data_IF_907793560537
#
_entry.id   IF_907793560537
#
_cell.length_a   1.000
_cell.length_b   1.000
_cell.length_c   1.000
_cell.angle_alpha   90.00
_cell.angle_beta   90.00
_cell.angle_gamma   90.00
#
_symmetry.space_group_name_H-M   'P 1'
#
loop_
_entity.id
_entity.type
_entity.pdbx_description
1 polymer ?
#
# COMPACT_ATOMS: atom_id res chain seq x y z
N UNK A 1 -61.72 -18.76 -35.63
CA UNK A 1 -61.13 -18.35 -35.01
C UNK A 1 -59.72 -18.71 -34.93
N UNK A 2 -58.86 -17.67 -35.78
CA UNK A 2 -57.49 -17.77 -36.12
C UNK A 2 -56.88 -16.02 -36.24
N UNK A 3 -56.39 -16.35 -34.83
CA UNK A 3 -55.36 -15.22 -34.91
C UNK A 3 -54.45 -15.14 -33.87
N UNK A 4 -52.92 -15.14 -34.24
CA UNK A 4 -52.04 -15.88 -33.37
C UNK A 4 -50.83 -16.33 -33.54
N UNK A 5 -50.25 -16.49 -35.28
CA UNK A 5 -49.16 -16.60 -35.48
C UNK A 5 -48.08 -16.00 -36.36
N UNK A 6 -48.76 -14.12 -36.15
CA UNK A 6 -47.89 -13.37 -36.98
C UNK A 6 -46.79 -12.66 -35.97
N UNK A 7 -46.50 -12.59 -34.72
CA UNK A 7 -45.87 -11.95 -33.72
C UNK A 7 -44.71 -12.62 -33.82
N UNK A 8 -43.98 -13.65 -33.77
CA UNK A 8 -43.27 -14.27 -33.42
C UNK A 8 -41.94 -14.13 -34.32
N UNK A 9 -42.47 -14.33 -35.57
CA UNK A 9 -41.28 -14.09 -36.79
C UNK A 9 -40.36 -12.84 -36.84
N UNK A 10 -41.08 -11.72 -36.47
CA UNK A 10 -40.33 -10.72 -37.12
C UNK A 10 -39.71 -9.97 -35.75
N UNK A 11 -39.25 -10.40 -34.39
CA UNK A 11 -38.34 -10.36 -33.61
C UNK A 11 -37.19 -10.95 -33.92
N UNK A 12 -37.48 -12.16 -34.68
CA UNK A 12 -35.78 -13.09 -34.70
C UNK A 12 -35.38 -12.67 -35.68
N UNK A 13 -35.81 -11.79 -36.64
CA UNK A 13 -34.84 -10.84 -37.87
C UNK A 13 -34.02 -9.71 -37.18
N UNK A 14 -34.57 -9.12 -36.83
CA UNK A 14 -34.52 -7.84 -35.70
C UNK A 14 -33.14 -7.83 -35.09
N UNK A 15 -33.03 -9.31 -34.34
CA UNK A 15 -32.15 -9.74 -33.61
C UNK A 15 -30.88 -9.83 -33.95
N UNK A 16 -30.90 -10.77 -35.56
CA UNK A 16 -29.83 -11.03 -35.98
C UNK A 16 -29.03 -10.08 -36.95
N UNK A 17 -30.22 -9.13 -37.43
CA UNK A 17 -29.28 -7.82 -37.88
C UNK A 17 -28.50 -7.03 -37.10
N UNK A 18 -28.87 -7.05 -35.75
CA UNK A 18 -27.94 -6.16 -34.35
C UNK A 18 -27.15 -6.90 -34.52
N UNK A 19 -26.93 -8.21 -34.03
CA UNK A 19 -25.52 -8.90 -33.46
C UNK A 19 -24.62 -8.91 -35.48
N UNK A 20 -24.96 -8.60 -36.84
CA UNK A 20 -24.38 -8.81 -37.59
C UNK A 20 -23.70 -7.51 -37.87
N UNK A 21 -24.29 -6.01 -37.38
CA UNK A 21 -23.97 -4.85 -37.32
C UNK A 21 -23.03 -4.78 -36.10
N UNK A 22 -23.38 -5.39 -34.78
CA UNK A 22 -21.84 -4.98 -34.11
C UNK A 22 -20.62 -5.73 -34.09
N UNK A 23 -20.66 -7.20 -34.78
CA UNK A 23 -19.69 -7.91 -35.08
C UNK A 23 -18.79 -6.86 -36.77
N UNK A 24 -19.42 -6.44 -37.32
CA UNK A 24 -18.49 -5.44 -38.69
C UNK A 24 -17.94 -3.91 -38.07
N UNK A 25 -18.93 -3.50 -36.91
CA UNK A 25 -17.91 -2.22 -36.08
C UNK A 25 -17.14 -2.77 -35.23
N UNK A 26 -17.00 -4.03 -34.64
CA UNK A 26 -15.84 -4.71 -34.47
C UNK A 26 -14.12 -4.92 -34.93
N UNK A 27 -14.87 -5.31 -35.84
CA UNK A 27 -13.88 -5.53 -37.15
C UNK A 27 -12.96 -4.36 -37.85
N UNK A 28 -13.78 -3.30 -37.84
CA UNK A 28 -13.72 -1.81 -38.43
C UNK A 28 -12.56 -1.06 -37.40
N UNK A 29 -12.60 -1.16 -36.18
CA UNK A 29 -11.77 -0.79 -34.90
C UNK A 29 -10.72 -1.11 -34.73
N UNK A 30 -10.48 -2.71 -35.38
CA UNK A 30 -9.11 -3.31 -34.78
C UNK A 30 -8.69 -3.54 -35.70
N UNK A 31 -8.60 -2.88 -37.28
CA UNK A 31 -7.64 -2.18 -38.38
C UNK A 31 -7.19 -1.17 -38.01
N UNK A 32 -7.59 -0.07 -37.32
CA UNK A 32 -6.63 1.31 -37.44
C UNK A 32 -5.71 1.49 -35.89
N UNK A 33 -5.45 0.17 -35.12
CA UNK A 33 -4.52 0.75 -34.12
C UNK A 33 -3.28 -0.03 -34.33
N UNK A 34 -2.44 -0.07 -35.64
CA UNK A 34 -1.46 -0.92 -36.05
C UNK A 34 -0.47 -0.23 -37.01
N UNK A 35 -0.87 1.21 -37.78
CA UNK A 35 0.13 2.12 -38.08
C UNK A 35 0.77 3.11 -37.82
N UNK A 36 0.52 3.18 -35.98
CA UNK A 36 1.46 4.17 -35.58
C UNK A 36 2.27 3.76 -34.50
N UNK A 37 3.10 2.95 -34.96
CA UNK A 37 4.41 2.97 -34.06
C UNK A 37 5.65 2.50 -34.59
N UNK A 38 5.95 3.18 -35.95
CA UNK A 38 7.33 3.53 -36.59
C UNK A 38 7.79 4.51 -36.71
N UNK A 39 7.73 5.57 -35.53
CA UNK A 39 8.90 6.72 -36.22
C UNK A 39 10.04 6.77 -35.43
N UNK A 40 10.74 6.24 -36.48
CA UNK A 40 12.53 6.00 -36.43
C UNK A 40 13.21 7.43 -35.31
N UNK A 41 13.69 6.73 -34.55
CA UNK A 41 14.34 8.09 -33.69
C UNK A 41 16.04 8.34 -34.98
N UNK A 42 16.51 9.80 -35.23
CA UNK A 42 17.58 10.06 -36.18
C UNK A 42 18.87 9.28 -35.34
N UNK A 43 19.41 8.74 -36.20
CA UNK A 43 20.29 8.01 -35.42
C UNK A 43 21.62 9.37 -35.63
N UNK A 44 21.68 9.56 -34.21
CA UNK A 44 23.09 10.54 -33.88
C UNK A 44 24.26 10.12 -34.38
N UNK A 45 24.94 10.31 -35.23
CA UNK A 45 26.87 10.27 -35.45
C UNK A 45 27.00 9.81 -34.10
N UNK A 46 27.60 9.11 -33.99
CA UNK A 46 28.99 8.86 -33.53
C UNK A 46 30.22 9.38 -33.58
N UNK A 47 30.63 10.51 -33.25
CA UNK A 47 31.70 11.13 -33.39
C UNK A 47 32.66 10.26 -32.88
N UNK A 48 33.19 10.16 -33.91
CA UNK A 48 34.78 9.02 -34.08
C UNK A 48 35.71 10.26 -33.01
N UNK A 49 35.51 8.94 -32.28
CA UNK A 49 36.80 9.44 -31.02
C UNK A 49 38.16 9.16 -31.41
N UNK A 50 38.40 10.33 -31.60
CA UNK A 50 39.96 10.49 -32.04
C UNK A 50 40.68 9.74 -30.70
N UNK A 51 41.87 8.85 -30.78
CA UNK A 51 42.37 8.12 -30.19
C UNK A 51 44.02 8.51 -29.12
N UNK A 52 43.73 9.16 -28.55
CA UNK A 52 44.55 9.97 -27.64
C UNK A 52 46.07 8.93 -28.55
N UNK A 53 47.41 9.58 -29.13
CA UNK A 53 48.45 8.46 -29.00
C UNK A 53 48.97 8.37 -27.24
N UNK A 54 49.20 6.92 -27.53
CA UNK A 54 50.36 6.43 -26.13
C UNK A 54 51.46 6.98 -26.27
N UNK A 55 51.99 8.00 -25.51
CA UNK A 55 53.18 8.25 -25.15
C UNK A 55 54.61 6.64 -25.84
N UNK A 56 55.15 7.89 -26.70
CA UNK A 56 56.18 6.86 -26.66
C UNK A 56 57.35 6.74 -26.15
N UNK A 57 57.93 5.07 -25.96
CA UNK A 57 58.29 4.97 -24.87
C UNK A 57 59.79 4.97 -25.03
N UNK A 58 60.17 6.04 -25.76
CA UNK A 58 61.67 6.53 -25.84
C UNK A 58 62.43 7.91 -24.82
N UNK A 59 61.65 8.38 -24.16
CA UNK A 59 62.52 9.58 -22.95
C UNK A 59 62.50 8.74 -21.83
N UNK A 60 62.97 7.34 -21.65
CA UNK A 60 63.67 7.03 -20.61
C UNK A 60 65.14 7.69 -19.96
N UNK A 61 64.80 8.72 -19.48
CA UNK A 61 65.30 10.03 -18.70
C UNK A 61 66.07 9.17 -17.35
N UNK A 62 67.73 8.32 -18.04
CA UNK A 62 68.04 7.62 -17.52
C UNK A 62 69.06 8.45 -16.58
N UNK A 63 68.37 9.29 -15.12
CA UNK A 63 69.25 9.33 -14.15
C UNK A 63 70.42 8.65 -13.59
N UNK A 64 71.75 8.95 -13.50
CA UNK A 64 72.86 7.80 -13.35
C UNK A 64 72.35 7.79 -11.68
N UNK A 65 71.87 7.25 -10.83
CA UNK A 65 71.99 6.63 -9.75
C UNK A 65 73.53 5.96 -9.51
N UNK A 66 74.26 6.98 -9.08
CA UNK A 66 75.77 6.72 -8.83
C UNK A 66 75.42 6.41 -6.83
N UNK A 67 74.99 5.54 -6.71
CA UNK A 67 74.76 5.00 -4.90
C UNK A 67 76.19 4.08 -4.64
N UNK A 68 76.93 4.73 -4.08
CA UNK A 68 77.92 4.22 -3.65
C UNK A 68 77.04 3.56 -2.83
N UNK A 69 77.00 1.76 -3.02
CA UNK A 69 76.33 0.62 -2.14
C UNK A 69 77.14 0.57 -0.81
N UNK A 70 77.90 1.05 -0.37
CA UNK A 70 78.96 1.11 0.77
C UNK A 70 78.39 1.70 2.03
N UNK A 71 77.39 2.60 2.42
CA UNK A 71 76.86 3.22 3.01
C UNK A 71 75.59 3.25 4.34
N UNK A 72 74.72 2.65 3.40
CA UNK A 72 73.60 2.22 3.89
C UNK A 72 73.77 1.48 4.72
N UNK A 73 73.37 1.72 6.12
CA UNK A 73 73.45 0.77 7.27
C UNK A 73 72.18 -0.18 7.00
N UNK A 74 72.42 -1.12 6.87
CA UNK A 74 71.00 -2.34 6.80
C UNK A 74 71.08 -2.93 8.26
N UNK A 75 69.97 -1.93 8.51
CA UNK A 75 69.36 -2.33 9.54
C UNK A 75 68.51 -3.90 9.41
N UNK A 76 69.59 -5.15 9.84
CA UNK A 76 67.99 -6.12 9.76
C UNK A 76 67.50 -6.16 11.31
N UNK A 77 66.34 -6.60 11.20
CA UNK A 77 65.57 -7.18 12.25
C UNK A 77 64.89 -6.67 13.07
N UNK A 78 64.51 -5.08 12.88
CA UNK A 78 63.76 -4.26 13.25
C UNK A 78 62.65 -3.18 12.28
N UNK A 79 62.83 -3.66 11.15
CA UNK A 79 61.72 -2.92 10.58
C UNK A 79 60.28 -3.59 10.65
N UNK A 80 59.56 -2.96 11.75
CA UNK A 80 58.04 -2.67 11.53
C UNK A 80 57.71 -2.36 9.91
N UNK A 81 57.34 -3.44 9.42
CA UNK A 81 56.36 -3.04 8.48
C UNK A 81 55.48 -2.83 8.93
N UNK A 82 54.70 -1.39 8.67
CA UNK A 82 52.74 -1.21 8.96
C UNK A 82 52.55 -2.12 7.84
N UNK A 83 52.17 -3.57 8.28
CA UNK A 83 51.06 -3.42 7.92
C UNK A 83 50.21 -3.12 7.98
N UNK A 84 49.32 -2.57 6.95
CA UNK A 84 47.91 -1.53 7.02
C UNK A 84 47.21 -2.78 7.64
N UNK A 85 46.75 -3.21 8.85
CA UNK A 85 46.16 -3.76 9.27
C UNK A 85 44.91 -2.80 8.89
N UNK A 86 43.50 -3.45 7.99
CA UNK A 86 43.08 -2.54 7.80
C UNK A 86 41.96 -3.16 8.84
N UNK A 87 41.80 -2.07 9.83
CA UNK A 87 41.09 -1.87 10.86
C UNK A 87 39.50 -1.51 10.60
N UNK A 88 38.73 -2.74 9.84
CA UNK A 88 37.59 -2.84 9.53
C UNK A 88 36.78 -2.82 10.83
N UNK A 89 36.50 -1.38 11.09
CA UNK A 89 35.99 -1.20 12.40
C UNK A 89 34.47 -2.33 11.88
N UNK A 90 34.37 -3.52 12.17
CA UNK A 90 33.24 -3.83 12.71
C UNK A 90 32.27 -3.22 13.60
N UNK A 91 31.57 -2.31 13.41
CA UNK A 91 30.79 -1.93 14.66
C UNK A 91 29.70 -3.09 15.00
N UNK A 92 29.29 -3.01 15.88
CA UNK A 92 28.59 -4.19 16.36
C UNK A 92 27.03 -3.54 15.57
N UNK A 93 26.44 -4.89 15.17
CA UNK A 93 25.39 -5.02 14.56
C UNK A 93 23.96 -5.08 15.48
N UNK A 94 23.42 -4.48 15.35
CA UNK A 94 21.79 -5.10 15.56
C UNK A 94 21.61 -6.28 16.24
N UNK A 95 21.14 -6.51 17.72
CA UNK A 95 20.50 -8.09 17.68
C UNK A 95 19.35 -7.73 18.49
N UNK A 96 18.57 -8.79 18.00
CA UNK A 96 17.53 -8.15 18.39
C UNK A 96 16.86 -9.90 19.14
N UNK A 97 16.43 -10.14 19.89
CA UNK A 97 15.60 -11.53 20.21
C UNK A 97 13.82 -11.19 20.12
N UNK A 98 13.92 -11.45 19.00
CA UNK A 98 11.70 -11.17 19.31
C UNK A 98 10.91 -12.58 19.06
N UNK A 99 9.75 -12.36 20.17
CA UNK A 99 9.08 -13.25 20.29
C UNK A 99 7.82 -13.59 19.13
N UNK A 100 7.90 -15.22 18.60
CA UNK A 100 6.88 -15.88 17.60
C UNK A 100 5.86 -15.69 18.42
N UNK A 101 4.70 -15.22 17.82
CA UNK A 101 3.20 -15.82 18.05
C UNK A 101 2.41 -16.30 16.86
N UNK A 102 1.65 -17.48 16.99
CA UNK A 102 1.51 -18.15 15.89
C UNK A 102 -0.37 -18.11 16.17
N UNK A 103 -0.79 -17.34 15.47
CA UNK A 103 -2.07 -16.38 15.15
C UNK A 103 -3.59 -17.94 15.33
N UNK A 104 -3.92 -17.85 16.41
CA UNK A 104 -5.19 -19.09 16.78
C UNK A 104 -6.56 -18.53 16.09
N UNK A 105 -7.38 -19.89 15.89
CA UNK A 105 -8.46 -19.43 15.66
C UNK A 105 -9.74 -18.33 17.01
N UNK A 106 -9.70 -16.87 16.61
CA UNK A 106 -10.29 -16.15 17.26
C UNK A 106 -9.67 -14.80 18.13
N UNK A 107 -8.79 -14.82 17.53
CA UNK A 107 -7.31 -14.19 18.11
C UNK A 107 -8.55 -13.00 17.33
N UNK A 108 -7.54 -11.63 17.98
CA UNK A 108 -7.57 -10.25 17.66
C UNK A 108 -6.41 -9.34 17.71
N UNK A 109 -5.88 -8.51 16.98
CA UNK A 109 -5.37 -7.75 17.62
C UNK A 109 -5.14 -6.89 18.66
N UNK A 110 -5.99 -6.93 19.31
CA UNK A 110 -5.96 -5.98 20.91
C UNK A 110 -5.95 -7.03 21.67
N UNK A 111 -6.48 -8.56 21.36
CA UNK A 111 -5.81 -9.30 22.20
C UNK A 111 -4.82 -9.95 22.45
N UNK A 112 -4.22 -9.93 21.61
CA UNK A 112 -2.74 -10.86 21.39
C UNK A 112 -1.35 -9.45 21.59
N UNK A 113 -1.78 -7.92 21.12
CA UNK A 113 -1.26 -7.13 21.95
C UNK A 113 -1.34 -6.90 23.13
N UNK A 114 -2.88 -6.51 23.85
CA UNK A 114 -2.71 -7.49 25.48
C UNK A 114 -1.72 -8.24 25.88
N UNK A 115 -2.37 -9.50 25.41
CA UNK A 115 -1.31 -10.76 25.75
C UNK A 115 -0.14 -10.15 26.33
N UNK A 116 0.49 -9.69 25.48
CA UNK A 116 2.38 -9.01 24.81
C UNK A 116 2.32 -8.08 25.67
N UNK A 117 1.77 -7.43 26.46
CA UNK A 117 1.69 -6.00 27.46
C UNK A 117 2.41 -5.00 26.47
N UNK A 118 1.63 -5.29 25.01
CA UNK A 118 2.50 -4.07 23.90
C UNK A 118 0.99 -3.09 23.12
N UNK A 119 0.43 -2.34 22.69
CA UNK A 119 -0.15 -1.40 21.70
C UNK A 119 0.08 -2.23 20.80
N UNK A 120 -1.99 -2.24 20.35
CA UNK A 120 -1.99 -2.84 19.07
C UNK A 120 -1.43 -2.54 17.84
N UNK A 121 -1.00 -1.06 17.86
CA UNK A 121 0.07 -0.15 16.99
C UNK A 121 0.79 -0.81 16.66
N UNK A 122 1.81 -1.31 17.93
CA UNK A 122 3.30 -2.17 17.96
C UNK A 122 3.19 -3.48 17.19
N UNK A 123 1.82 -4.09 16.77
CA UNK A 123 1.79 -5.16 15.99
C UNK A 123 2.14 -4.87 14.42
N UNK A 124 1.85 -3.99 14.16
CA UNK A 124 1.69 -3.16 12.60
C UNK A 124 3.70 -2.90 12.79
N UNK A 125 4.06 -2.38 13.86
CA UNK A 125 5.02 -1.97 13.95
C UNK A 125 6.58 -3.08 13.52
N UNK A 126 6.20 -4.40 14.19
CA UNK A 126 6.60 -5.77 14.25
C UNK A 126 6.32 -6.14 12.63
N UNK A 127 5.16 -5.95 12.12
CA UNK A 127 4.81 -6.61 11.08
C UNK A 127 3.82 -5.97 10.27
N UNK A 128 4.93 -5.30 9.28
CA UNK A 128 4.54 -4.40 7.99
C UNK A 128 3.52 -4.86 6.74
N UNK A 129 3.20 -6.47 7.20
CA UNK A 129 2.51 -6.84 6.28
C UNK A 129 0.79 -6.97 6.30
N UNK A 130 0.82 -6.57 8.03
CA UNK A 130 -0.89 -6.28 8.69
C UNK A 130 -0.88 -4.97 8.25
N UNK A 131 -0.02 -3.83 7.47
CA UNK A 131 -0.90 -2.71 7.68
C UNK A 131 -1.34 -2.11 5.95
N UNK A 132 -0.92 -3.25 5.07
CA UNK A 132 -0.94 -3.10 3.77
C UNK A 132 -2.25 -3.38 3.29
N UNK A 133 -3.16 -4.20 3.62
CA UNK A 133 -4.12 -4.31 3.64
C UNK A 133 -5.33 -4.54 4.35
N UNK A 134 -6.69 -4.18 4.31
CA UNK A 134 -7.76 -4.91 5.21
C UNK A 134 -7.54 -6.60 6.16
N UNK A 135 -6.65 -5.92 6.93
CA UNK A 135 -5.58 -6.77 7.25
C UNK A 135 -6.11 -8.26 8.25
N UNK A 136 -6.34 -9.17 7.34
CA UNK A 136 -6.24 -10.53 8.01
C UNK A 136 -5.49 -11.21 8.47
N UNK A 137 -5.90 -11.05 9.53
CA UNK A 137 -5.21 -11.62 10.68
C UNK A 137 -5.56 -13.45 10.80
N UNK A 138 -4.80 -14.46 9.94
CA UNK A 138 -5.38 -15.38 9.93
C UNK A 138 -4.75 -16.22 10.83
N UNK A 139 -5.14 -17.41 11.08
CA UNK A 139 -5.12 -18.35 12.07
C UNK A 139 -3.80 -19.30 11.15
N UNK A 140 -2.49 -19.44 12.21
CA UNK A 140 -1.33 -20.20 11.08
C UNK A 140 -0.65 -18.99 10.78
N UNK A 141 -0.49 -17.85 11.10
CA UNK A 141 -0.08 -16.88 10.56
C UNK A 141 1.26 -16.49 12.07
N UNK A 142 2.56 -16.48 11.40
CA UNK A 142 3.24 -15.90 12.26
C UNK A 142 3.35 -14.70 12.71
N UNK A 143 3.23 -14.25 13.72
CA UNK A 143 3.51 -12.52 14.28
C UNK A 143 4.80 -12.42 15.03
N UNK A 144 5.64 -11.75 14.51
CA UNK A 144 6.71 -10.92 14.93
C UNK A 144 6.17 -9.78 16.29
N UNK A 145 6.90 -10.88 17.38
CA UNK A 145 6.18 -9.48 18.82
C UNK A 145 7.35 -8.82 19.35
N UNK A 146 6.92 -7.34 19.00
CA UNK A 146 8.45 -6.54 19.58
C UNK A 146 8.06 -6.51 21.26
N UNK A 147 9.38 -6.89 21.98
CA UNK A 147 9.52 -6.75 23.62
C UNK A 147 8.99 -4.71 24.12
N UNK A 148 8.97 -3.89 23.39
CA UNK A 148 8.63 -2.80 23.92
C UNK A 148 7.48 -2.24 22.54
N UNK A 149 7.05 -0.98 23.10
CA UNK A 149 5.93 -0.40 21.86
C UNK A 149 7.15 0.31 21.33
N UNK A 150 6.83 -0.26 19.42
CA UNK A 150 7.73 0.92 18.42
C UNK A 150 7.55 0.29 17.35
N UNK A 151 8.24 0.82 16.22
CA UNK A 151 8.45 0.17 15.06
C UNK A 151 9.99 -0.99 14.67
N UNK A 152 9.64 -1.68 13.78
CA UNK A 152 11.07 -2.55 13.64
C UNK A 152 11.28 -2.02 12.04
N UNK A 153 12.72 -1.45 12.01
CA UNK A 153 12.48 -0.62 10.89
C UNK A 153 13.81 -1.24 10.37
N UNK A 154 13.35 -1.60 8.73
CA UNK A 154 14.20 -2.15 7.66
C UNK A 154 15.57 -0.99 6.98
N UNK A 155 16.68 -1.12 7.80
CA UNK A 155 17.95 -0.29 7.30
C UNK A 155 17.99 -0.14 5.92
N UNK A 156 17.84 0.96 5.10
CA UNK A 156 18.07 1.20 3.74
C UNK A 156 19.30 1.75 3.18
N UNK A 157 19.81 1.68 2.12
CA UNK A 157 20.77 2.18 2.33
C UNK A 157 20.79 4.17 2.35
N UNK A 158 21.67 4.51 2.99
CA UNK A 158 21.15 6.11 3.12
C UNK A 158 20.71 6.67 4.21
N UNK A 159 20.28 5.92 4.77
CA UNK A 159 19.05 6.18 6.21
C UNK A 159 20.41 6.37 7.35
N UNK A 160 19.75 7.10 7.87
CA UNK A 160 20.73 7.84 9.42
C UNK A 160 19.65 8.06 10.23
N UNK A 161 20.24 7.96 11.53
CA UNK A 161 19.50 8.16 12.77
C UNK A 161 18.86 9.63 12.98
N UNK A 162 19.31 10.48 12.13
CA UNK A 162 18.51 11.49 12.06
C UNK A 162 17.09 11.95 10.47
N UNK A 163 17.30 10.59 9.82
CA UNK A 163 15.98 10.63 9.18
C UNK A 163 14.94 9.61 9.82
N UNK A 164 15.63 9.02 10.51
CA UNK A 164 14.61 7.98 11.04
C UNK A 164 13.86 8.79 12.29
N UNK A 165 14.38 9.50 12.99
CA UNK A 165 13.85 10.43 13.96
C UNK A 165 13.18 11.59 13.33
N UNK A 166 13.37 12.07 12.10
CA UNK A 166 12.10 12.57 11.30
C UNK A 166 11.17 11.91 11.03
N UNK A 167 11.03 10.81 10.10
CA UNK A 167 10.27 9.66 9.71
C UNK A 167 9.16 9.35 11.15
N UNK A 168 9.58 8.73 11.84
CA UNK A 168 9.11 8.45 12.94
C UNK A 168 8.54 9.74 14.28
N UNK A 169 9.41 10.83 13.98
CA UNK A 169 8.93 11.80 14.90
C UNK A 169 9.61 11.85 16.45
N UNK A 170 10.52 10.33 16.60
CA UNK A 170 11.11 10.05 17.60
C UNK A 170 12.90 10.62 18.12
N UNK A 171 12.97 11.26 19.01
CA UNK A 171 14.27 11.42 19.06
C UNK A 171 15.28 10.67 19.24
N UNK A 172 16.31 11.04 18.64
CA UNK A 172 17.84 10.21 18.09
C UNK A 172 18.31 9.84 19.38
N UNK A 173 18.30 10.71 20.10
CA UNK A 173 18.76 9.69 21.85
C UNK A 173 17.18 8.72 22.29
N UNK A 174 16.62 8.59 22.11
CA UNK A 174 15.70 7.17 22.33
C UNK A 174 16.17 6.16 21.47
N UNK A 175 16.52 6.69 20.13
CA UNK A 175 16.91 5.52 19.22
C UNK A 175 18.36 4.94 19.75
N UNK A 176 18.78 5.93 20.34
CA UNK A 176 20.48 5.02 20.65
C UNK A 176 20.86 4.81 21.63
N UNK A 177 19.43 5.01 23.36
CA UNK A 177 19.38 4.32 24.10
C UNK A 177 18.80 3.14 24.36
N UNK A 178 18.32 2.54 23.59
CA UNK A 178 17.75 1.71 22.72
C UNK A 178 19.13 -0.14 22.96
N UNK A 179 19.06 -0.28 24.25
CA UNK A 179 20.93 -1.40 24.11
C UNK A 179 20.81 -2.12 22.70
N UNK A 180 19.67 -3.14 22.89
CA UNK A 180 19.52 -4.15 21.40
C UNK A 180 19.94 -3.61 20.38
N UNK A 181 19.73 -2.01 19.80
CA UNK A 181 19.95 -1.80 18.85
C UNK A 181 21.85 -1.40 18.59
N UNK A 182 22.57 -1.64 19.44
CA UNK A 182 23.66 -2.05 19.42
C UNK A 182 24.65 -0.68 18.73
N UNK A 183 23.95 0.58 18.99
CA UNK A 183 23.90 2.05 18.26
C UNK A 183 25.60 2.18 19.09
N UNK A 184 26.29 2.04 19.10
CA UNK A 184 28.16 2.65 19.67
C UNK A 184 28.72 3.87 18.47
N UNK A 185 29.20 4.90 18.98
CA UNK A 185 30.18 6.26 18.27
C UNK A 185 30.59 5.36 17.74
N UNK A 186 30.56 5.68 16.01
CA UNK A 186 30.46 7.19 15.83
C UNK A 186 28.44 7.21 14.60
N UNK A 187 27.75 5.92 15.86
CA UNK A 187 26.27 5.59 15.43
C UNK A 187 25.77 5.18 13.77
N UNK A 188 26.55 4.18 13.31
CA UNK A 188 26.28 4.22 11.88
C UNK A 188 25.31 3.06 12.01
N UNK A 189 24.37 3.09 10.63
CA UNK A 189 23.21 2.36 10.17
C UNK A 189 24.02 1.79 9.35
N UNK A 190 23.45 -0.21 9.44
CA UNK A 190 23.94 -0.83 8.07
C UNK A 190 22.93 -1.13 7.45
N UNK A 191 22.78 -0.78 5.82
CA UNK A 191 22.00 -1.70 5.67
C UNK A 191 21.21 -3.28 5.95
N UNK A 192 20.61 -3.69 5.18
CA UNK A 192 20.15 -5.46 5.73
C UNK A 192 20.22 -5.72 6.99
N UNK A 193 20.36 -4.33 8.07
CA UNK A 193 19.73 -4.79 9.23
C UNK A 193 18.44 -4.33 10.08
N UNK A 194 18.24 -4.59 11.14
CA UNK A 194 16.73 -3.89 11.69
C UNK A 194 16.96 -3.17 12.86
N UNK A 195 16.77 -2.00 13.08
CA UNK A 195 16.74 -1.08 14.10
C UNK A 195 15.07 -1.02 14.54
N UNK A 196 14.98 -1.36 16.04
CA UNK A 196 13.91 -0.56 16.43
C UNK A 196 13.61 0.29 17.29
N UNK A 197 12.37 1.38 16.49
CA UNK A 197 12.14 2.70 16.85
C UNK A 197 11.08 2.97 18.31
N UNK A 198 12.01 3.33 19.23
CA UNK A 198 10.85 2.85 20.85
C UNK A 198 10.03 4.14 20.37
N UNK A 199 8.92 3.63 21.01
CA UNK A 199 7.57 4.52 20.40
C UNK A 199 6.72 4.93 19.04
N UNK A 200 7.74 4.40 18.32
CA UNK A 200 7.30 4.78 16.87
C UNK A 200 5.61 4.00 16.82
N UNK A 201 5.54 4.86 15.61
CA UNK A 201 4.10 4.08 15.43
C UNK A 201 4.26 4.00 13.17
N UNK A 202 3.82 2.41 12.90
CA UNK A 202 4.02 2.47 11.87
C UNK A 202 2.74 3.00 11.02
N UNK A 203 3.62 3.89 9.67
CA UNK A 203 2.47 4.65 8.74
C UNK A 203 1.52 3.48 7.99
N UNK A 204 0.30 3.73 8.24
CA UNK A 204 -0.48 2.89 7.24
C UNK A 204 -1.25 3.37 5.84
N UNK A 205 -1.19 2.62 5.42
CA UNK A 205 -1.62 3.26 4.00
C UNK A 205 -3.04 3.64 3.70
N UNK A 206 -3.49 4.74 3.68
CA UNK A 206 -5.10 5.20 3.35
C UNK A 206 -5.06 5.48 2.39
N UNK A 207 -5.91 4.31 1.45
CA UNK A 207 -6.74 4.72 0.15
C UNK A 207 -7.56 5.72 0.29
N UNK A 208 -7.16 6.67 -0.84
CA UNK A 208 -8.14 7.99 -1.18
C UNK A 208 -9.43 7.50 -2.21
N UNK A 209 -10.37 7.62 -2.21
CA UNK A 209 -11.52 7.50 -3.34
C UNK A 209 -11.25 8.98 -4.38
N UNK A 210 -11.76 8.63 -5.45
CA UNK A 210 -11.73 9.85 -6.36
C UNK A 210 -12.32 11.44 -5.86
N UNK A 211 -12.00 12.13 -6.29
CA UNK A 211 -13.07 13.39 -6.02
C UNK A 211 -14.25 13.62 -6.84
N UNK A 212 -15.18 14.01 -6.08
CA UNK A 212 -16.71 14.02 -6.65
C UNK A 212 -16.90 15.00 -8.45
N UNK A 213 -15.35 16.05 -8.36
CA UNK A 213 -15.40 16.51 -9.63
C UNK A 213 -15.12 15.99 -10.33
N UNK A 214 -14.43 14.63 -10.23
CA UNK A 214 -13.61 13.88 -11.35
C UNK A 214 -14.90 12.73 -11.95
N UNK A 215 -15.46 12.78 -11.03
CA UNK A 215 -16.93 11.43 -11.25
C UNK A 215 -17.84 11.99 -12.07
N UNK A 216 -17.62 13.62 -12.16
CA UNK A 216 -18.83 14.06 -13.14
C UNK A 216 -18.41 14.49 -14.20
N UNK A 217 -16.69 14.84 -14.86
CA UNK A 217 -16.08 15.22 -16.13
C UNK A 217 -16.14 13.91 -16.95
N UNK A 218 -17.27 13.25 -17.58
CA UNK A 218 -17.54 13.17 -19.06
C UNK A 218 -17.92 13.98 -19.77
N UNK A 219 -17.84 15.38 -19.26
CA UNK A 219 -18.35 16.61 -20.16
C UNK A 219 -18.42 17.84 -19.50
N UNK A 220 -17.00 18.78 -19.76
CA UNK A 220 -17.51 20.17 -19.75
C UNK A 220 -16.37 20.39 -18.40
N UNK A 221 -15.57 21.49 -18.39
CA UNK A 221 -14.86 22.16 -17.49
C UNK A 221 -15.28 23.40 -16.66
N UNK A 222 -15.77 22.57 -15.68
CA UNK A 222 -16.91 23.44 -14.39
C UNK A 222 -16.40 23.38 -13.51
N UNK A 223 -16.00 24.21 -12.47
CA UNK A 223 -15.64 24.71 -10.83
C UNK A 223 -16.38 23.51 -10.37
N UNK A 224 -16.15 22.99 -8.88
CA UNK A 224 -16.25 22.29 -8.13
C UNK A 224 -17.87 22.01 -7.93
N UNK A 225 -18.22 20.75 -8.48
CA UNK A 225 -19.86 21.15 -7.79
C UNK A 225 -19.93 20.39 -6.79
N UNK A 226 -20.66 20.94 -5.63
CA UNK A 226 -21.14 20.41 -4.37
C UNK A 226 -21.80 19.24 -4.95
N UNK A 227 -22.23 18.09 -3.88
CA UNK A 227 -22.79 16.90 -4.00
C UNK A 227 -23.88 17.15 -4.47
N UNK A 228 -24.80 16.88 -4.93
CA UNK A 228 -25.87 16.92 -5.29
C UNK A 228 -27.18 16.63 -3.98
N UNK A 229 -26.78 16.07 -2.95
CA UNK A 229 -27.43 15.89 -2.01
C UNK A 229 -26.31 15.68 -1.14
N UNK A 230 -27.17 16.33 0.61
CA UNK A 230 -26.26 16.33 1.84
C UNK A 230 -26.96 14.82 2.46
N UNK A 231 -26.06 14.45 3.50
CA UNK A 231 -26.77 13.66 4.06
C UNK A 231 -26.73 14.00 5.50
N UNK A 232 -27.09 13.34 6.18
CA UNK A 232 -27.89 13.66 7.66
C UNK A 232 -26.64 14.04 8.89
N UNK A 233 -25.68 12.96 8.60
CA UNK A 233 -24.62 12.57 9.44
C UNK A 233 -25.15 11.38 10.33
N UNK A 234 -26.63 11.01 10.43
CA UNK A 234 -26.74 10.09 11.64
C UNK A 234 -26.85 8.54 10.36
N UNK A 235 -26.25 7.49 10.71
CA UNK A 235 -25.82 6.46 10.10
C UNK A 235 -26.85 5.09 10.67
N UNK A 236 -27.02 4.73 9.48
CA UNK A 236 -27.66 3.43 10.07
C UNK A 236 -26.84 2.00 9.27
N UNK A 237 -27.05 0.84 10.01
CA UNK A 237 -26.34 0.26 9.82
C UNK A 237 -26.04 -0.43 8.42
N UNK A 238 -25.38 -0.86 7.18
CA UNK A 238 -25.03 -1.40 6.31
C UNK A 238 -25.61 -2.44 6.19
N UNK A 239 -25.68 -3.46 6.75
CA UNK A 239 -26.73 -4.82 6.63
C UNK A 239 -27.12 -5.42 8.29
N UNK A 240 -27.79 -6.08 7.43
CA UNK A 240 -28.74 -7.11 8.92
C UNK A 240 -28.33 -7.14 9.76
N UNK A 241 -26.95 -7.82 9.68
CA UNK A 241 -26.31 -8.53 10.65
C UNK A 241 -25.82 -7.73 11.71
N UNK A 242 -25.43 -8.36 12.92
CA UNK A 242 -24.79 -7.50 14.08
C UNK A 242 -23.57 -8.37 14.74
N UNK A 243 -23.36 -9.20 13.99
CA UNK A 243 -22.42 -10.65 13.84
C UNK A 243 -20.82 -9.83 13.84
N UNK A 244 -20.17 -8.85 14.32
CA UNK A 244 -18.82 -8.72 14.13
C UNK A 244 -17.88 -9.62 14.48
N UNK A 245 -17.18 -9.81 13.31
CA UNK A 245 -15.99 -10.50 13.08
C UNK A 245 -14.47 -9.53 13.44
N UNK A 246 -14.59 -8.62 13.07
CA UNK A 246 -13.30 -7.89 13.49
C UNK A 246 -13.69 -6.30 13.67
N UNK A 247 -13.25 -5.48 14.57
CA UNK A 247 -13.89 -4.12 14.92
C UNK A 247 -12.56 -2.99 14.70
N UNK A 248 -12.72 -2.42 14.50
CA UNK A 248 -11.72 -1.02 13.97
C UNK A 248 -10.82 -1.17 15.10
N UNK A 249 -9.59 -0.86 14.51
CA UNK A 249 -8.52 -0.73 15.19
C UNK A 249 -7.16 0.32 14.16
N UNK A 250 -5.86 0.71 14.50
CA UNK A 250 -5.20 1.28 13.64
C UNK A 250 -4.93 0.55 12.89
N UNK A 251 -4.66 -0.81 12.03
CA UNK A 251 -4.32 -1.34 11.28
C UNK A 251 -5.53 -2.36 10.44
N UNK A 252 -6.70 -1.73 10.99
CA UNK A 252 -8.09 -2.30 10.41
C UNK A 252 -9.47 -0.99 10.22
N UNK A 253 -9.06 -0.24 9.26
CA UNK A 253 -9.83 1.14 9.38
C UNK A 253 -11.67 1.24 9.58
N UNK A 254 -12.12 -0.02 9.78
CA UNK A 254 -13.19 -0.41 9.84
C UNK A 254 -13.71 -0.89 10.72
N UNK A 255 -15.16 -1.83 10.68
CA UNK A 255 -15.28 -3.55 11.02
C UNK A 255 -16.12 -3.99 9.90
N UNK A 256 -15.89 -5.26 10.86
CA UNK A 256 -16.16 -6.41 9.45
C UNK A 256 -17.28 -7.01 10.69
N UNK A 257 -18.75 -7.35 9.57
CA UNK A 257 -19.46 -7.86 9.62
C UNK A 257 -19.96 -8.83 9.05
N UNK A 258 -20.09 -10.19 9.03
CA UNK A 258 -20.38 -11.67 8.73
C UNK A 258 -21.60 -11.62 8.31
N UNK A 259 -22.23 -12.29 7.26
CA UNK A 259 -23.20 -12.02 7.12
C UNK A 259 -23.35 -12.90 5.68
N UNK A 260 -24.31 -14.22 5.51
CA UNK A 260 -24.34 -14.52 3.86
C UNK A 260 -23.86 -13.74 2.82
N UNK A 261 -23.35 -14.28 2.02
CA UNK A 261 -22.96 -14.19 0.39
C UNK A 261 -24.34 -13.84 -0.02
N UNK A 262 -24.36 -12.63 -0.87
CA UNK A 262 -25.40 -12.28 -1.59
C UNK A 262 -26.73 -11.33 -0.74
N UNK A 263 -26.34 -11.18 0.38
CA UNK A 263 -26.85 -10.06 1.19
C UNK A 263 -27.06 -8.98 1.11
N UNK A 264 -28.40 -8.31 1.16
CA UNK A 264 -28.33 -7.14 1.17
C UNK A 264 -26.97 -6.58 1.68
N UNK A 265 -26.63 -5.30 1.01
CA UNK A 265 -25.93 -3.80 1.38
C UNK A 265 -27.10 -2.90 1.19
N UNK A 266 -26.61 -2.24 2.46
CA UNK A 266 -27.61 -0.80 2.28
C UNK A 266 -26.78 0.47 2.34
N UNK A 267 -27.33 1.74 1.88
CA UNK A 267 -26.10 2.83 2.25
C UNK A 267 -26.87 3.26 3.49
N UNK A 268 -25.77 3.70 4.58
CA UNK A 268 -25.66 3.89 5.87
C UNK A 268 -26.23 4.75 5.62
N UNK A 269 -25.96 6.13 4.91
CA UNK A 269 -26.69 7.38 4.88
C UNK A 269 -26.90 8.10 3.19
N UNK A 270 -27.61 9.25 3.02
CA UNK A 270 -27.64 9.78 1.80
C UNK A 270 -26.44 10.50 1.42
N UNK A 271 -26.21 9.84 -0.07
CA UNK A 271 -24.88 10.68 -0.96
C UNK A 271 -25.06 10.78 -1.88
N UNK A 272 -23.88 10.62 -2.43
CA UNK A 272 -23.39 10.56 -3.97
C UNK A 272 -22.47 9.25 -4.05
N UNK A 273 -22.51 8.37 -5.00
CA UNK A 273 -21.95 7.43 -4.87
C UNK A 273 -20.10 8.59 -5.56
N UNK A 274 -19.04 8.07 -4.88
CA UNK A 274 -17.65 8.61 -5.61
C UNK A 274 -17.30 7.31 -6.39
N UNK A 275 -16.91 6.01 -5.92
CA UNK A 275 -16.66 4.89 -6.40
C UNK A 275 -17.65 4.20 -6.08
N UNK A 276 -16.98 3.01 -7.57
CA UNK A 276 -18.36 2.07 -7.53
C UNK A 276 -17.63 0.90 -8.95
N UNK A 277 -16.80 0.10 -8.00
CA UNK A 277 -15.66 -1.35 -9.05
C UNK A 277 -14.58 -1.42 -8.16
N UNK A 278 -14.11 -2.63 -9.01
CA UNK A 278 -12.69 -3.46 -8.06
C UNK A 278 -11.21 -2.00 -8.01
N UNK A 279 -11.76 -2.42 -6.44
CA UNK A 279 -9.52 -2.02 -5.99
C UNK A 279 -9.23 -2.71 -5.61
N UNK A 280 -7.57 -2.73 -6.11
CA UNK A 280 -6.70 -3.41 -6.24
C UNK A 280 -6.08 -3.27 -4.68
N UNK A 281 -6.32 -2.29 -3.29
CA UNK A 281 -5.39 -1.92 -2.42
C UNK A 281 -6.18 -3.13 -1.61
N UNK A 282 -6.38 -4.32 -1.75
CA UNK A 282 -7.26 -5.31 -0.95
C UNK A 282 -9.00 -5.30 -0.85
N UNK A 283 -9.59 -4.28 -1.21
CA UNK A 283 -11.47 -3.91 -0.91
C UNK A 283 -11.96 -4.96 -1.39
N UNK A 284 -11.16 -5.29 -2.82
CA UNK A 284 -11.98 -5.84 -3.81
C UNK A 284 -12.98 -5.28 -4.82
N UNK A 285 -14.22 -5.40 -4.55
CA UNK A 285 -15.06 -4.82 -4.78
C UNK A 285 -15.98 -4.28 -3.94
N UNK A 286 -16.24 -2.39 -4.41
CA UNK A 286 -15.83 -1.56 -2.82
C UNK A 286 -16.82 -0.45 -3.76
N UNK A 287 -17.46 -0.13 -3.09
CA UNK A 287 -18.41 1.23 -3.35
C UNK A 287 -18.28 2.30 -2.04
N UNK A 288 -17.93 3.68 -2.67
CA UNK A 288 -17.62 4.47 -1.91
C UNK A 288 -18.69 5.96 -1.73
N UNK A 289 -19.37 6.05 -0.80
CA UNK A 289 -20.43 7.21 -0.87
C UNK A 289 -20.42 8.16 0.13
N UNK A 290 -20.08 9.78 -0.85
CA UNK A 290 -19.66 10.54 -0.06
C UNK A 290 -21.30 11.52 0.17
N UNK A 291 -21.13 12.06 1.54
CA UNK A 291 -22.61 12.29 1.87
C UNK A 291 -22.41 13.42 2.56
N UNK A 292 -21.67 14.89 1.48
CA UNK A 292 -21.63 15.94 1.42
C UNK A 292 -21.37 16.85 2.56
N UNK A 293 -21.34 16.38 3.54
CA UNK A 293 -21.25 16.77 4.61
C UNK A 293 -19.74 16.69 5.65
N UNK A 294 -18.97 15.84 4.70
CA UNK A 294 -17.63 15.64 5.29
C UNK A 294 -17.20 14.07 5.55
N UNK A 295 -18.33 13.45 5.86
CA UNK A 295 -18.39 12.13 5.96
C UNK A 295 -18.28 11.25 4.21
N UNK A 296 -17.54 10.01 4.45
CA UNK A 296 -17.90 9.31 3.37
C UNK A 296 -17.69 7.55 4.50
N UNK A 297 -18.59 7.14 3.21
CA UNK A 297 -18.66 5.61 3.79
C UNK A 297 -18.32 4.30 2.44
N UNK A 298 -17.76 3.83 3.13
CA UNK A 298 -16.90 2.45 2.10
C UNK A 298 -17.65 1.30 2.52
N UNK A 299 -18.11 0.47 1.44
CA UNK A 299 -18.63 -0.64 1.62
C UNK A 299 -17.85 -1.96 0.78
N UNK A 300 -16.91 -2.87 1.18
CA UNK A 300 -15.87 -3.55 0.12
C UNK A 300 -16.37 -5.24 0.80
N UNK A 301 -15.67 -6.05 0.05
CA UNK A 301 -15.56 -7.31 -0.34
C UNK A 301 -16.60 -7.75 -1.50
N UNK A 302 -17.16 -7.12 -1.83
CA UNK A 302 -18.61 -7.58 -2.37
C UNK A 302 -18.75 -8.38 -3.17
N UNK A 303 -19.73 -8.91 -3.12
CA UNK A 303 -20.38 -9.92 -4.21
C UNK A 303 -20.90 -9.17 -5.74
N UNK A 304 -21.40 -8.42 -5.50
CA UNK A 304 -22.11 -7.20 -6.49
C UNK A 304 -22.24 -6.07 -6.10
N UNK A 305 -22.15 -4.95 -7.37
CA UNK A 305 -22.39 -3.45 -7.34
C UNK A 305 -23.62 -3.73 -7.74
N UNK A 306 -24.42 -2.81 -7.20
CA UNK A 306 -26.18 -1.94 -8.21
C UNK A 306 -26.07 -0.44 -8.21
N UNK A 307 -24.86 -0.01 -7.78
CA UNK A 307 -24.15 1.43 -8.26
C UNK A 307 -23.62 2.10 -9.17
N UNK A 308 -23.45 3.43 -9.55
CA UNK A 308 -22.34 3.37 -10.60
C UNK A 308 -21.86 5.14 -9.85
N UNK A 309 -20.90 5.29 -10.60
CA UNK A 309 -20.18 6.72 -9.85
C UNK A 309 -20.89 7.61 -9.85
N UNK A 310 -20.89 9.27 -9.50
CA UNK A 310 -22.18 10.09 -9.76
C UNK A 310 -23.58 9.55 -9.25
N UNK A 311 -24.43 8.53 -9.39
CA UNK A 311 -25.36 8.03 -8.42
C UNK A 311 -25.71 8.61 -7.18
N UNK A 312 -26.98 9.56 -7.31
CA UNK A 312 -27.63 9.27 -5.76
C UNK A 312 -27.81 8.11 -5.04
N UNK A 313 -27.48 8.23 -3.87
CA UNK A 313 -28.21 7.05 -3.11
C UNK A 313 -28.95 7.35 -1.84
N UNK A 314 -30.15 6.91 -1.59
CA UNK A 314 -30.92 7.10 -0.48
C UNK A 314 -30.62 6.44 0.95
N UNK A 315 -30.30 7.20 2.35
CA UNK A 315 -30.14 6.26 3.18
C UNK A 315 -31.18 5.28 3.22
N UNK A 316 -30.71 3.50 3.61
CA UNK A 316 -31.18 2.08 3.43
C UNK A 316 -31.33 2.12 1.56
N UNK A 317 -30.93 2.30 0.87
CA UNK A 317 -31.18 1.90 -0.26
C UNK A 317 -30.43 0.68 -0.54
N UNK A 318 -30.65 -0.39 -1.22
CA UNK A 318 -29.88 -1.49 -1.57
C UNK A 318 -28.41 -1.57 -2.75
N UNK A 319 -27.17 -0.94 -2.53
CA UNK A 319 -26.34 -0.42 -3.26
C UNK A 319 -25.29 -1.41 -3.55
N UNK A 320 -25.18 -2.77 -2.48
CA UNK A 320 -24.59 -4.13 -3.00
C UNK A 320 -25.25 -5.32 -2.70
N UNK A 321 -24.44 -5.94 -2.79
CA UNK A 321 -24.57 -7.46 -1.76
C UNK A 321 -23.00 -7.78 -1.40
N UNK A 322 -23.41 -8.65 0.25
CA UNK A 322 -22.33 -9.04 0.62
C UNK A 322 -21.14 -9.66 -0.27
N UNK A 323 -20.22 -9.92 -0.33
CA UNK A 323 -19.24 -11.23 -0.52
C UNK A 323 -18.37 -11.65 -0.04
N UNK A 324 -17.50 -11.92 -0.77
CA UNK A 324 -15.94 -12.68 -0.19
C UNK A 324 -14.65 -12.11 -1.37
N UNK A 325 -14.79 -11.01 -2.16
CA UNK A 325 -13.99 -10.54 -3.33
C UNK A 325 -12.99 -10.04 -1.80
N UNK A 326 -11.98 -9.48 -2.79
CA UNK A 326 -10.58 -8.77 -2.36
C UNK A 326 -9.90 -9.25 -1.82
N UNK A 327 -9.08 -9.14 -0.72
CA UNK A 327 -8.37 -9.81 0.82
C UNK A 327 -9.46 -10.05 1.91
N UNK A 328 -10.26 -11.62 1.42
CA UNK A 328 -11.73 -11.82 2.57
C UNK A 328 -10.84 -12.93 2.70
N UNK A 329 -11.46 -13.84 4.49
CA UNK A 329 -11.49 -14.94 4.80
C UNK A 329 -12.38 -15.48 4.69
N UNK A 330 -13.36 -14.84 4.37
CA UNK A 330 -15.23 -15.28 4.46
C UNK A 330 -16.03 -14.30 4.19
N UNK A 331 -17.48 -14.75 3.60
CA UNK A 331 -18.51 -13.61 3.72
C UNK A 331 -18.44 -13.02 5.00
N UNK A 332 -18.27 -11.68 4.16
CA UNK A 332 -18.61 -10.36 5.43
C UNK A 332 -18.98 -9.10 4.23
N UNK A 333 -19.06 -8.06 5.20
CA UNK A 333 -18.92 -7.08 4.46
C UNK A 333 -17.85 -5.99 5.82
N UNK A 334 -16.94 -5.58 5.54
CA UNK A 334 -16.12 -4.37 5.80
C UNK A 334 -16.50 -3.01 5.48
N UNK A 335 -16.75 -2.42 6.90
CA UNK A 335 -17.47 -1.30 6.60
C UNK A 335 -16.52 -0.12 7.14
N UNK A 336 -16.84 0.89 6.44
CA UNK A 336 -15.75 2.15 7.35
C UNK A 336 -16.63 3.80 7.08
N UNK A 337 -16.58 4.52 8.04
CA UNK A 337 -16.55 5.73 7.84
C UNK A 337 -15.57 6.67 7.98
N UNK A 338 -15.38 7.32 7.09
CA UNK A 338 -14.33 8.70 7.27
C UNK A 338 -14.97 9.90 7.73
N UNK A 339 -14.24 10.35 8.41
CA UNK A 339 -14.44 11.91 8.18
C UNK A 339 -12.94 12.87 8.22
N UNK A 340 -13.86 13.89 7.21
CA UNK A 340 -12.73 14.95 6.38
C UNK A 340 -11.46 13.71 5.72
N UNK A 341 -11.43 12.62 5.69
CA UNK A 341 -10.28 11.88 4.98
C UNK A 341 -10.13 11.10 6.06
N UNK A 342 -10.36 11.13 7.17
CA UNK A 342 -9.91 10.41 8.52
C UNK A 342 -10.67 9.10 8.58
N UNK A 343 -9.95 8.37 8.81
CA UNK A 343 -10.45 6.90 9.16
C UNK A 343 -10.99 7.29 10.82
N UNK A 344 -12.53 7.06 11.22
CA UNK A 344 -12.90 6.56 12.67
C UNK A 344 -14.07 5.40 12.68
N UNK A 345 -13.66 5.09 14.14
CA UNK A 345 -14.44 3.91 14.56
C UNK A 345 -15.98 3.85 14.30
N UNK A 346 -16.57 3.12 12.95
CA UNK A 346 -18.42 3.22 12.71
C UNK A 346 -19.29 2.87 13.79
N UNK A 347 -18.49 2.60 15.20
CA UNK A 347 -19.35 2.19 16.23
C UNK A 347 -19.58 3.50 17.18
N UNK A 348 -18.95 4.41 16.58
CA UNK A 348 -18.89 5.12 17.63
C UNK A 348 -20.10 6.11 16.44
N UNK A 349 -20.89 6.01 15.70
CA UNK A 349 -21.83 6.49 15.32
C UNK A 349 -23.05 5.24 14.53
N UNK A 350 -22.72 3.96 14.44
CA UNK A 350 -23.75 3.46 14.51
C UNK A 350 -23.84 2.34 15.95
N UNK A 351 -23.32 2.85 16.49
CA UNK A 351 -23.63 1.53 18.33
C UNK A 351 -22.76 0.40 17.92
N UNK A 352 -22.00 -0.53 18.27
CA UNK A 352 -21.50 -2.13 18.07
C UNK A 352 -22.12 -2.48 19.72
#
# INVERSE_FOLDING_TARGET
MEKGKGAQRIGSVVALVMVAALLLLGLRMGAAAEESSQQAMPSGEIGEATAVPAPSTDDAITIPLDINAETVPVRSDNAISPAPVPQTFEGKRPHHEFETYLVERGDTPSEIAYQFDIKTETLLGGNPFLSQESSLMQPGMELTILPIDGVLHDVQPGDTLESLSEQYSIPVDDIIAYEPNNLEFPFRLYPETQILVPGAIADVFVWTPPALSSVRSGGSSGSGVAPAVVGTGTFVYPVSSRNFTQRFWYGHPGIDIALSEGSGVFAADTGTVTFAGWNIYGYGNLIVVNHGNGYETFYAHLSGINVFPGQVVYQGNVIGSVGNTGNSSGPHIHFEIRTSGNQDDPCWYIGC
#
